data_IF_489292557841
#
_entry.id   IF_489292557841
#
_cell.length_a   1.000
_cell.length_b   1.000
_cell.length_c   1.000
_cell.angle_alpha   90.00
_cell.angle_beta   90.00
_cell.angle_gamma   90.00
#
_symmetry.space_group_name_H-M   'P 1'
#
loop_
_entity.id
_entity.type
_entity.pdbx_description
1 polymer ?
#
# COMPACT_ATOMS: atom_id res chain seq x y z
N UNK A 1 9.89 12.64 -30.04
CA UNK A 1 9.61 11.15 -29.35
C UNK A 1 10.31 10.11 -28.65
N UNK A 2 11.61 10.63 -28.41
CA UNK A 2 12.83 10.24 -27.55
C UNK A 2 12.52 10.40 -26.02
N UNK A 3 12.09 11.46 -25.48
CA UNK A 3 12.50 12.14 -24.09
C UNK A 3 11.54 11.51 -23.08
N UNK A 4 10.34 11.15 -23.15
CA UNK A 4 9.01 10.30 -22.44
C UNK A 4 9.86 8.83 -22.27
N UNK A 5 10.83 7.98 -23.43
CA UNK A 5 10.53 6.77 -23.01
C UNK A 5 12.31 6.46 -22.34
N UNK A 6 13.18 7.91 -22.96
CA UNK A 6 14.21 7.94 -21.56
C UNK A 6 13.97 7.85 -20.76
N UNK A 7 13.33 8.88 -20.34
CA UNK A 7 12.99 9.41 -19.09
C UNK A 7 11.89 8.46 -17.87
N UNK A 8 11.24 7.55 -18.84
CA UNK A 8 10.65 6.17 -17.67
C UNK A 8 11.91 5.31 -17.91
N UNK A 9 12.34 5.00 -18.22
CA UNK A 9 13.91 4.14 -18.39
C UNK A 9 14.55 4.29 -17.04
N UNK A 10 15.25 5.77 -17.14
CA UNK A 10 15.79 6.28 -15.56
C UNK A 10 14.96 6.48 -14.80
N UNK A 11 13.76 6.69 -14.87
CA UNK A 11 12.98 6.32 -13.17
C UNK A 11 12.80 5.08 -13.21
N UNK A 12 12.20 4.16 -14.10
CA UNK A 12 12.23 2.85 -13.67
C UNK A 12 13.92 2.08 -13.00
N UNK A 13 15.12 2.77 -13.19
CA UNK A 13 16.40 2.42 -12.67
C UNK A 13 16.25 2.70 -11.54
N UNK A 14 15.82 4.24 -11.57
CA UNK A 14 15.92 4.83 -10.12
C UNK A 14 15.35 3.84 -9.06
N UNK A 15 13.84 3.30 -9.79
CA UNK A 15 12.47 3.11 -8.75
C UNK A 15 13.52 1.14 -8.16
N UNK A 16 14.14 1.03 -9.27
CA UNK A 16 14.61 -0.72 -8.69
C UNK A 16 15.72 -0.64 -7.74
N UNK A 17 17.20 0.81 -7.90
CA UNK A 17 17.39 0.79 -6.72
C UNK A 17 17.16 1.44 -5.34
N UNK A 18 15.72 1.63 -5.56
CA UNK A 18 15.38 2.15 -4.05
C UNK A 18 14.60 1.28 -3.63
N UNK A 19 13.93 -0.19 -4.10
CA UNK A 19 13.35 -0.74 -3.85
C UNK A 19 14.34 -2.06 -2.39
N UNK A 20 15.80 -1.72 -2.95
CA UNK A 20 16.66 -2.85 -2.01
C UNK A 20 16.44 -4.21 -2.41
N UNK A 21 15.98 -4.92 -3.21
CA UNK A 21 15.57 -6.03 -3.67
C UNK A 21 16.65 -6.11 -5.33
N UNK A 22 16.85 -7.61 -4.76
CA UNK A 22 17.76 -8.17 -6.29
C UNK A 22 16.72 -8.50 -7.59
N UNK A 23 15.58 -8.48 -7.28
CA UNK A 23 14.30 -8.77 -7.80
C UNK A 23 14.60 -7.93 -9.67
N UNK A 24 14.78 -8.58 -10.60
CA UNK A 24 15.01 -7.93 -11.65
C UNK A 24 13.86 -7.25 -12.07
N UNK A 25 12.82 -8.01 -12.02
CA UNK A 25 11.65 -7.79 -12.36
C UNK A 25 10.61 -6.06 -12.55
N UNK A 26 11.23 -5.90 -11.13
CA UNK A 26 10.63 -4.39 -10.37
C UNK A 26 11.20 -3.77 -11.32
N UNK A 27 12.14 -3.46 -11.97
CA UNK A 27 12.66 -2.49 -12.80
C UNK A 27 11.91 -2.63 -14.21
N UNK A 28 11.82 -3.96 -14.63
CA UNK A 28 10.52 -4.46 -15.92
C UNK A 28 9.15 -4.00 -16.01
N UNK A 29 8.86 -3.85 -14.40
CA UNK A 29 7.33 -3.46 -14.02
C UNK A 29 7.48 -1.54 -14.40
N UNK A 30 7.93 -1.29 -13.20
CA UNK A 30 8.30 0.13 -13.62
C UNK A 30 8.93 0.69 -15.15
N UNK A 31 9.11 0.05 -15.99
CA UNK A 31 9.46 0.62 -17.48
C UNK A 31 8.60 0.28 -18.54
N UNK A 32 7.70 -0.73 -17.90
CA UNK A 32 6.85 -1.36 -18.94
C UNK A 32 5.26 -0.22 -18.40
N UNK A 33 4.85 -0.10 -17.15
CA UNK A 33 3.58 0.74 -16.82
C UNK A 33 3.46 1.38 -17.01
N UNK A 34 2.62 2.29 -17.76
CA UNK A 34 2.62 3.96 -18.38
C UNK A 34 2.38 4.33 -17.22
N UNK A 35 2.95 5.22 -16.42
CA UNK A 35 2.34 5.98 -15.36
C UNK A 35 1.19 7.03 -15.18
N UNK A 36 1.89 7.69 -16.70
CA UNK A 36 0.98 8.97 -17.08
C UNK A 36 -1.16 8.18 -17.99
N UNK A 37 -0.58 6.87 -17.67
CA UNK A 37 -2.16 6.34 -18.55
C UNK A 37 -3.31 6.13 -17.09
N UNK A 38 -2.25 6.57 -15.85
CA UNK A 38 -3.56 6.40 -14.70
C UNK A 38 -3.33 7.89 -14.42
N UNK A 39 -3.25 8.74 -14.20
CA UNK A 39 -3.11 10.51 -13.67
C UNK A 39 -3.90 10.78 -14.71
N UNK A 40 -4.60 10.42 -15.53
CA UNK A 40 -5.77 11.40 -16.09
C UNK A 40 -4.74 12.48 -17.08
N UNK A 41 -6.05 12.95 -18.09
CA UNK A 41 -5.09 14.28 -18.64
C UNK A 41 -4.01 15.52 -17.86
N UNK A 42 -2.66 15.65 -18.48
CA UNK A 42 -1.93 17.13 -17.80
C UNK A 42 -2.49 18.00 -18.64
N UNK A 43 -1.78 19.27 -17.65
CA UNK A 43 -0.96 19.37 -17.13
C UNK A 43 -1.36 18.80 -15.88
N UNK A 44 -0.80 18.54 -15.13
CA UNK A 44 -1.09 17.33 -13.48
C UNK A 44 -0.26 18.59 -12.16
N UNK A 45 -1.08 18.46 -11.71
CA UNK A 45 -0.50 18.97 -9.79
C UNK A 45 0.05 17.97 -9.20
N UNK A 46 1.48 18.54 -9.18
CA UNK A 46 2.58 17.61 -7.85
C UNK A 46 2.46 18.62 -6.99
N UNK A 47 2.70 17.26 -6.15
CA UNK A 47 2.85 17.96 -4.22
C UNK A 47 4.04 17.56 -4.03
N UNK A 48 4.74 18.67 -3.53
CA UNK A 48 6.11 18.98 -3.21
C UNK A 48 6.11 19.83 -1.82
N UNK A 49 7.10 19.03 -0.89
CA UNK A 49 6.62 18.98 0.43
C UNK A 49 5.53 20.23 1.15
N UNK A 50 4.74 21.17 1.30
CA UNK A 50 3.34 21.66 1.38
C UNK A 50 3.37 22.77 0.27
N UNK A 51 3.93 22.31 -0.73
CA UNK A 51 3.56 23.31 -2.08
C UNK A 51 2.96 22.35 -3.10
N UNK A 52 2.48 22.68 -3.67
CA UNK A 52 1.65 22.25 -5.06
C UNK A 52 2.07 23.16 -6.52
N UNK A 53 2.66 22.48 -7.53
CA UNK A 53 3.63 23.29 -8.76
C UNK A 53 2.45 22.34 -10.13
N UNK A 54 2.04 23.02 -10.52
CA UNK A 54 1.77 22.50 -11.81
C UNK A 54 2.46 22.26 -13.04
N UNK A 55 2.37 21.41 -13.55
CA UNK A 55 3.58 20.72 -14.86
C UNK A 55 3.45 21.97 -15.41
N UNK A 56 4.75 22.17 -16.55
CA UNK A 56 4.90 23.00 -17.78
C UNK A 56 3.49 22.96 -19.11
N UNK A 57 3.21 21.65 -19.12
CA UNK A 57 2.74 20.93 -20.52
C UNK A 57 2.43 19.16 -19.67
N UNK A 58 1.24 18.57 -20.42
CA UNK A 58 1.83 17.36 -20.67
C UNK A 58 2.18 15.99 -20.74
N UNK A 59 3.79 16.44 -20.96
CA UNK A 59 4.35 15.69 -21.24
C UNK A 59 4.59 14.85 -20.39
N UNK A 60 4.85 13.55 -20.51
CA UNK A 60 4.99 12.12 -19.44
C UNK A 60 6.55 12.40 -18.55
N UNK A 61 7.08 12.95 -19.00
CA UNK A 61 8.77 13.26 -19.19
C UNK A 61 8.70 13.82 -17.39
N UNK A 62 7.96 14.95 -17.20
CA UNK A 62 7.26 15.76 -15.59
C UNK A 62 7.06 14.91 -14.98
N UNK A 63 6.32 13.79 -15.11
CA UNK A 63 5.95 12.52 -13.85
C UNK A 63 6.80 11.69 -13.55
N UNK A 64 8.13 11.01 -14.58
CA UNK A 64 8.40 10.21 -14.21
C UNK A 64 9.85 10.54 -13.71
N UNK A 65 9.39 10.87 -12.37
CA UNK A 65 10.06 11.37 -11.03
C UNK A 65 9.67 10.72 -9.51
N UNK A 66 10.16 10.76 -8.78
CA UNK A 66 9.87 10.92 -7.08
C UNK A 66 8.54 12.00 -6.98
N UNK A 67 7.23 12.09 -7.26
CA UNK A 67 6.80 13.05 -7.33
C UNK A 67 5.68 12.64 -7.07
N UNK A 68 4.45 13.01 -6.15
CA UNK A 68 3.50 12.66 -5.99
C UNK A 68 2.20 13.75 -6.68
N UNK A 69 1.71 13.18 -7.18
CA UNK A 69 0.35 13.41 -8.47
C UNK A 69 -1.10 13.66 -7.65
N UNK A 70 -1.18 14.63 -7.54
CA UNK A 70 -2.80 15.10 -7.34
C UNK A 70 -3.80 14.65 -7.57
N UNK A 71 -4.83 13.68 -7.40
CA UNK A 71 -5.99 13.04 -8.59
C UNK A 71 -7.02 13.59 -7.87
N UNK A 72 -7.24 13.73 -6.95
CA UNK A 72 -8.48 14.50 -6.26
C UNK A 72 -7.60 15.23 -4.93
N UNK A 73 -7.87 16.74 -5.38
CA UNK A 73 -7.50 17.97 -4.48
C UNK A 73 -8.40 17.92 -3.54
N UNK A 74 -9.64 17.66 -3.52
CA UNK A 74 -10.56 18.04 -2.25
C UNK A 74 -10.47 17.39 -1.20
N UNK A 75 -10.19 15.90 -1.94
CA UNK A 75 -10.27 15.04 -0.78
C UNK A 75 -8.76 14.77 -0.34
N UNK A 76 -7.48 15.42 -1.20
CA UNK A 76 -6.34 15.01 -0.87
C UNK A 76 -5.79 14.04 -0.88
N UNK A 77 -6.53 13.30 -2.20
CA UNK A 77 -5.84 12.14 -2.55
C UNK A 77 -4.88 12.38 -3.49
N UNK A 78 -3.50 11.47 -3.62
CA UNK A 78 -2.44 11.60 -4.48
C UNK A 78 -2.51 10.31 -5.18
N UNK A 79 -1.45 9.95 -6.51
CA UNK A 79 -1.10 8.28 -6.83
C UNK A 79 -0.24 7.59 -6.11
N UNK A 80 0.60 8.43 -5.01
CA UNK A 80 1.31 7.83 -4.33
C UNK A 80 2.90 7.96 -4.66
N UNK A 81 3.62 7.57 -3.55
CA UNK A 81 5.19 8.63 -3.80
C UNK A 81 6.02 7.02 -4.40
N UNK A 82 6.72 7.19 -5.70
CA UNK A 82 7.36 6.20 -6.31
C UNK A 82 8.14 5.63 -5.77
N UNK A 83 9.09 5.99 -4.67
CA UNK A 83 10.40 5.35 -4.03
C UNK A 83 9.97 4.41 -2.81
N UNK A 84 9.04 5.65 -2.15
CA UNK A 84 8.37 4.62 -1.63
C UNK A 84 7.46 3.31 -1.54
N UNK A 85 6.79 3.25 -3.08
CA UNK A 85 6.17 2.16 -3.20
C UNK A 85 6.76 1.00 -3.90
N UNK A 86 8.41 1.21 -4.60
CA UNK A 86 9.49 0.54 -4.55
C UNK A 86 9.95 -0.25 -3.47
N UNK A 87 10.40 0.69 -2.48
CA UNK A 87 10.92 -0.07 -1.44
C UNK A 87 9.59 -1.03 -0.34
N UNK A 88 8.39 -0.31 -0.79
CA UNK A 88 7.56 -1.56 -0.21
C UNK A 88 7.52 -2.45 -1.04
N UNK A 89 7.71 -2.73 -2.52
CA UNK A 89 7.74 -4.00 -3.19
C UNK A 89 8.68 -4.71 -3.47
N UNK A 90 9.93 -4.24 -2.75
CA UNK A 90 11.00 -4.67 -2.11
C UNK A 90 11.07 -5.42 -0.95
N UNK A 91 10.37 -5.12 -0.07
CA UNK A 91 9.91 -5.71 1.10
C UNK A 91 9.04 -6.40 1.38
N UNK A 92 8.47 -6.42 0.64
CA UNK A 92 7.01 -7.48 0.54
C UNK A 92 7.05 -8.37 -0.33
N UNK A 93 7.85 -8.24 -1.20
CA UNK A 93 8.79 -9.30 -2.84
C UNK A 93 7.35 -10.18 -2.95
N UNK A 94 6.64 -9.32 -3.88
CA UNK A 94 5.76 -10.01 -4.56
C UNK A 94 6.23 -11.04 -5.67
N UNK A 95 5.63 -12.48 -5.73
CA UNK A 95 5.53 -13.70 -6.27
C UNK A 95 5.22 -14.17 -7.60
N UNK A 96 5.18 -14.22 -8.91
CA UNK A 96 4.63 -15.42 -9.59
C UNK A 96 3.48 -16.19 -8.79
N UNK A 97 1.98 -16.28 -9.37
CA UNK A 97 1.34 -17.15 -9.01
C UNK A 97 0.72 -16.68 -7.68
N UNK A 98 1.45 -15.76 -6.53
CA UNK A 98 0.42 -15.21 -5.52
C UNK A 98 -0.73 -14.86 -5.77
N UNK A 99 -1.67 -14.54 -4.97
CA UNK A 99 -2.92 -14.10 -5.05
C UNK A 99 -2.49 -12.86 -4.09
N UNK A 100 -3.43 -11.49 -4.76
CA UNK A 100 -3.40 -10.00 -3.97
C UNK A 100 -4.41 -9.48 -3.96
N UNK A 101 -4.33 -8.82 -2.65
CA UNK A 101 -5.76 -8.14 -2.33
C UNK A 101 -5.15 -6.33 -2.25
N UNK A 102 -5.42 -5.96 -2.99
CA UNK A 102 -4.95 -4.24 -2.80
C UNK A 102 -6.56 -3.47 -2.23
N UNK A 103 -5.74 -2.16 -1.40
CA UNK A 103 -6.99 -1.67 -0.52
C UNK A 103 -6.43 -0.44 -0.71
N UNK A 104 -7.48 0.60 -1.30
CA UNK A 104 -7.48 1.73 -1.97
C UNK A 104 -6.05 1.79 -3.19
N UNK A 105 -6.74 1.47 -3.87
CA UNK A 105 -6.44 0.90 -5.32
C UNK A 105 -6.12 2.79 -6.18
N UNK A 106 -7.02 3.47 -5.75
CA UNK A 106 -6.91 4.90 -6.48
C UNK A 106 -7.38 4.88 -7.74
N UNK A 107 -6.89 5.28 -8.97
CA UNK A 107 -6.91 4.89 -10.28
C UNK A 107 -5.93 3.83 -11.06
N UNK A 108 -5.21 2.94 -9.95
CA UNK A 108 -4.91 1.76 -10.44
C UNK A 108 -3.03 1.60 -10.57
N UNK A 109 -2.07 2.44 -10.73
CA UNK A 109 -0.98 2.69 -11.31
C UNK A 109 -0.51 1.61 -10.30
N UNK A 110 -0.19 1.38 -9.20
CA UNK A 110 0.35 0.36 -8.55
C UNK A 110 -0.49 -1.04 -8.31
N UNK A 111 -1.28 -1.15 -8.33
CA UNK A 111 -2.73 -2.39 -8.84
C UNK A 111 -2.00 -3.31 -9.93
N UNK A 112 -1.51 -2.43 -11.37
CA UNK A 112 -0.47 -2.48 -12.72
C UNK A 112 0.50 -2.99 -12.12
N UNK A 113 1.25 -2.47 -11.27
CA UNK A 113 2.81 -3.13 -10.85
C UNK A 113 2.36 -4.11 -10.38
N UNK A 114 1.37 -4.65 -9.21
CA UNK A 114 1.62 -6.14 -8.67
C UNK A 114 1.12 -6.53 -9.53
N UNK A 115 -0.24 -6.25 -10.60
CA UNK A 115 -0.35 -7.51 -11.53
C UNK A 115 0.59 -8.31 -12.54
N UNK A 116 1.60 -7.39 -12.63
CA UNK A 116 2.43 -7.90 -13.78
C UNK A 116 3.27 -8.67 -12.78
N UNK A 117 3.59 -8.38 -11.35
CA UNK A 117 4.57 -8.93 -10.83
C UNK A 117 4.36 -10.83 -10.32
N UNK A 118 3.05 -10.62 -10.39
CA UNK A 118 2.63 -11.91 -9.76
C UNK A 118 1.81 -12.89 -10.28
N UNK A 119 1.41 -12.04 -12.14
CA UNK A 119 1.26 -13.28 -13.03
C UNK A 119 1.77 -14.27 -13.41
N UNK A 120 1.02 -15.26 -13.35
CA UNK A 120 -0.71 -15.67 -13.51
C UNK A 120 -1.14 -15.12 -12.29
N UNK A 121 -0.95 -14.85 -11.10
CA UNK A 121 -1.72 -14.77 -9.61
C UNK A 121 -2.56 -13.60 -10.09
N UNK A 122 -3.58 -14.11 -8.93
CA UNK A 122 -5.14 -13.18 -9.27
C UNK A 122 -4.47 -11.68 -8.44
N UNK A 123 -5.45 -10.72 -8.72
CA UNK A 123 -5.15 -8.90 -7.90
C UNK A 123 -6.67 -8.86 -7.48
N UNK A 124 -7.22 -8.78 -6.64
CA UNK A 124 -8.50 -8.05 -6.01
C UNK A 124 -8.22 -6.54 -5.80
N UNK A 125 -8.51 -5.81 -6.33
CA UNK A 125 -8.56 -4.44 -6.00
C UNK A 125 -9.42 -3.88 -5.31
N UNK A 126 -9.45 -3.37 -4.40
CA UNK A 126 -10.72 -2.34 -3.88
C UNK A 126 -10.18 -0.92 -4.15
N UNK A 127 -11.97 -0.03 -3.88
CA UNK A 127 -11.35 1.26 -3.99
C UNK A 127 -12.61 1.96 -3.75
N UNK A 128 -12.74 2.96 -2.68
CA UNK A 128 -13.97 3.25 -1.76
C UNK A 128 -14.45 4.11 -2.21
N UNK A 129 -13.72 4.79 -3.04
CA UNK A 129 -14.29 6.51 -3.88
C UNK A 129 -14.94 5.99 -5.59
N UNK A 130 -16.06 5.55 -5.65
CA UNK A 130 -16.80 5.54 -7.23
C UNK A 130 -16.34 6.14 -8.25
N UNK A 131 -15.39 7.31 -8.24
CA UNK A 131 -15.06 7.98 -9.05
C UNK A 131 -13.23 7.42 -9.89
N UNK A 132 -13.15 7.37 -8.94
CA UNK A 132 -11.47 6.45 -8.73
C UNK A 132 -11.67 4.84 -9.01
N UNK A 133 -12.67 4.25 -8.93
CA UNK A 133 -13.08 2.86 -9.33
C UNK A 133 -13.12 3.08 -10.30
N UNK A 134 -14.39 3.72 -10.94
CA UNK A 134 -14.40 3.52 -12.62
C UNK A 134 -13.41 4.09 -13.62
N UNK A 135 -12.74 5.05 -13.08
CA UNK A 135 -11.20 5.15 -13.50
C UNK A 135 -10.04 4.23 -13.48
N UNK A 136 -9.95 3.51 -12.73
CA UNK A 136 -9.02 2.32 -12.50
C UNK A 136 -9.99 0.94 -13.11
N UNK A 137 -10.94 0.70 -12.88
CA UNK A 137 -11.56 -0.10 -14.19
C UNK A 137 -11.25 0.41 -15.52
N UNK A 138 -11.32 1.28 -16.08
CA UNK A 138 -10.89 1.71 -17.37
C UNK A 138 -9.51 1.54 -17.24
N UNK A 139 -8.29 2.37 -16.78
CA UNK A 139 -6.87 2.08 -16.68
C UNK A 139 -6.55 0.65 -16.73
N UNK A 140 -7.30 -0.41 -15.93
CA UNK A 140 -6.76 -1.61 -15.57
C UNK A 140 -7.05 -3.02 -16.75
N UNK A 141 -8.06 -2.30 -18.05
CA UNK A 141 -8.85 -3.13 -18.73
C UNK A 141 -7.84 -3.96 -19.24
N UNK A 142 -6.38 -3.82 -19.54
CA UNK A 142 -5.21 -4.15 -20.62
C UNK A 142 -4.62 -5.46 -19.27
N UNK A 143 -4.80 -5.76 -18.25
CA UNK A 143 -4.65 -6.60 -17.13
C UNK A 143 -5.82 -7.56 -16.42
N UNK A 144 -5.14 -8.76 -17.23
CA UNK A 144 -6.93 -9.81 -17.64
C UNK A 144 -6.89 -10.87 -16.15
N UNK A 145 -5.75 -10.47 -15.53
CA UNK A 145 -5.93 -11.03 -14.05
C UNK A 145 -6.00 -10.07 -12.51
N UNK A 146 -6.90 -8.93 -13.31
CA UNK A 146 -7.08 -8.03 -12.26
C UNK A 146 -8.52 -7.91 -12.32
N UNK A 147 -9.27 -8.02 -11.15
CA UNK A 147 -10.52 -7.50 -10.65
C UNK A 147 -10.81 -6.39 -10.40
N UNK A 148 -11.29 -5.40 -10.16
CA UNK A 148 -11.65 -3.81 -9.65
C UNK A 148 -13.18 -4.20 -8.65
N UNK A 149 -13.23 -3.88 -7.26
CA UNK A 149 -14.12 -3.65 -6.58
C UNK A 149 -14.42 -2.18 -6.13
N UNK A 150 -15.42 -1.60 -6.32
CA UNK A 150 -15.61 -0.57 -5.93
C UNK A 150 -16.70 -0.89 -4.80
N UNK A 151 -15.85 -0.64 -3.40
CA UNK A 151 -16.15 -1.21 -1.99
C UNK A 151 -15.33 -0.58 -0.73
N UNK A 152 -15.69 -0.82 -0.10
CA UNK A 152 -15.42 -0.58 1.76
C UNK A 152 -14.58 -2.15 1.86
N UNK A 153 -13.05 -1.87 1.61
CA UNK A 153 -12.22 -3.01 2.20
C UNK A 153 -12.38 -3.71 4.22
N UNK A 154 -13.10 -2.05 4.74
CA UNK A 154 -13.36 -2.84 5.83
C UNK A 154 -14.13 -3.33 6.30
N UNK A 155 -15.20 -3.45 5.50
CA UNK A 155 -16.82 -4.08 5.98
C UNK A 155 -16.55 -5.65 5.08
N UNK A 156 -16.38 -5.22 3.70
CA UNK A 156 -17.01 -6.08 2.84
C UNK A 156 -15.86 -7.33 3.10
N UNK A 157 -16.35 -8.97 2.48
CA UNK A 157 -15.29 -10.04 3.11
C UNK A 157 -14.45 -9.42 1.72
N UNK A 158 -13.36 -10.16 2.59
CA UNK A 158 -11.86 -9.58 1.53
C UNK A 158 -11.35 -11.72 0.91
N UNK A 159 -10.75 -11.97 -0.28
CA UNK A 159 -10.78 -13.29 -0.70
C UNK A 159 -9.42 -13.40 0.02
N UNK A 160 -8.85 -14.74 0.30
CA UNK A 160 -8.09 -15.44 0.67
C UNK A 160 -6.40 -15.21 0.10
N UNK A 161 -5.68 -14.25 0.33
CA UNK A 161 -4.90 -13.61 -0.04
C UNK A 161 -3.26 -14.12 0.27
N UNK A 162 -2.77 -14.35 -0.70
CA UNK A 162 -0.84 -14.08 -0.18
C UNK A 162 0.10 -12.90 0.13
N UNK A 163 -1.01 -11.73 -0.32
CA UNK A 163 -0.57 -10.56 0.08
C UNK A 163 -1.58 -9.75 0.14
N UNK A 164 -1.69 -8.76 0.95
CA UNK A 164 -2.78 -7.52 1.52
C UNK A 164 -1.57 -6.50 1.35
N UNK A 165 -1.98 -5.45 0.34
CA UNK A 165 -1.29 -4.53 0.04
C UNK A 165 -2.36 -2.95 0.66
N UNK A 166 -1.61 -2.14 1.14
CA UNK A 166 -2.96 -1.46 2.01
C UNK A 166 -2.32 0.22 1.78
N UNK A 167 -3.17 0.90 1.25
CA UNK A 167 -2.76 2.17 0.04
C UNK A 167 -3.57 3.48 1.13
N UNK A 168 -4.04 3.12 2.50
CA UNK A 168 -4.42 3.92 2.84
C UNK A 168 -4.09 3.58 4.63
N UNK A 169 -3.72 4.99 5.75
CA UNK A 169 -3.82 5.01 7.21
C UNK A 169 -4.52 4.24 7.71
N UNK A 170 -4.05 3.40 8.65
CA UNK A 170 -5.24 2.75 9.81
C UNK A 170 -4.48 2.32 11.18
N UNK A 171 -5.94 2.97 12.42
CA UNK A 171 -4.99 2.64 13.07
C UNK A 171 -5.01 1.44 13.59
N UNK A 172 -5.81 0.09 13.17
CA UNK A 172 -5.12 -1.08 13.14
C UNK A 172 -5.28 -1.73 12.16
N UNK A 173 -4.56 -2.77 11.12
CA UNK A 173 -5.51 -3.54 10.41
C UNK A 173 -6.74 -4.48 11.18
N UNK A 174 -8.06 -4.40 10.73
CA UNK A 174 -8.92 -5.17 10.87
C UNK A 174 -9.15 -6.39 11.09
N UNK A 175 -9.30 -7.15 12.24
CA UNK A 175 -9.02 -8.63 11.91
C UNK A 175 -9.17 -9.72 10.80
N UNK A 176 -10.35 -9.39 9.84
CA UNK A 176 -11.23 -9.46 9.22
C UNK A 176 -9.41 -9.56 7.49
N UNK A 177 -8.77 -8.40 7.75
CA UNK A 177 -7.96 -8.55 6.77
C UNK A 177 -6.77 -9.54 7.37
N UNK A 178 -6.28 -9.42 8.85
CA UNK A 178 -5.10 -10.71 9.19
C UNK A 178 -6.05 -12.01 9.28
N UNK A 179 -7.16 -12.05 8.84
CA UNK A 179 -8.02 -13.71 8.65
C UNK A 179 -7.93 -13.76 7.26
N UNK A 180 -7.85 -13.22 6.32
CA UNK A 180 -7.45 -13.36 4.53
C UNK A 180 -5.87 -13.76 4.81
N UNK A 181 -5.20 -13.20 5.27
CA UNK A 181 -3.74 -13.93 4.81
C UNK A 181 -3.83 -14.98 4.76
N UNK A 182 -3.22 -15.86 3.94
CA UNK A 182 -2.78 -17.53 3.68
C UNK A 182 -1.75 -17.83 4.40
N UNK A 183 -1.77 -19.12 5.12
CA UNK A 183 -0.20 -19.33 5.99
C UNK A 183 1.11 -18.87 5.07
N UNK A 184 1.78 -18.27 5.48
CA UNK A 184 2.96 -17.52 4.97
C UNK A 184 2.67 -16.46 4.45
N UNK A 185 1.52 -15.75 4.18
CA UNK A 185 1.41 -14.94 3.13
C UNK A 185 1.46 -13.06 3.89
N UNK A 186 1.53 -12.06 3.86
CA UNK A 186 2.16 -11.13 3.73
C UNK A 186 1.04 -9.77 4.02
N UNK A 187 1.07 -8.92 4.78
CA UNK A 187 0.65 -7.57 3.88
C UNK A 187 1.50 -6.14 4.69
N UNK A 188 1.39 -5.99 3.70
CA UNK A 188 2.08 -4.38 3.72
C UNK A 188 0.68 -3.06 4.20
N UNK A 189 1.06 -2.35 5.19
CA UNK A 189 0.41 -0.89 5.30
C UNK A 189 0.99 -0.26 6.49
N UNK A 190 0.35 1.09 6.11
CA UNK A 190 0.86 2.23 7.06
C UNK A 190 0.09 2.58 8.25
N UNK A 191 0.63 2.28 9.55
CA UNK A 191 0.48 2.20 10.49
C UNK A 191 0.17 3.62 11.05
N UNK A 192 -0.98 4.30 11.44
CA UNK A 192 -1.10 5.36 11.78
C UNK A 192 -2.03 5.59 12.88
N UNK A 193 -1.93 4.85 14.34
CA UNK A 193 -2.39 5.30 15.65
C UNK A 193 -2.99 6.52 15.68
N UNK A 194 -2.10 7.28 15.89
CA UNK A 194 -2.03 8.77 15.98
C UNK A 194 -1.53 9.49 15.34
N UNK A 195 -1.46 11.09 14.97
CA UNK A 195 -0.43 11.69 14.30
C UNK A 195 0.62 11.62 14.33
N UNK A 196 1.35 11.55 15.92
CA UNK A 196 2.62 11.21 15.71
C UNK A 196 3.59 9.63 15.48
N UNK A 197 2.52 8.87 15.08
CA UNK A 197 3.02 7.36 14.54
C UNK A 197 2.55 7.40 13.20
N UNK A 198 4.20 7.28 12.17
CA UNK A 198 3.80 7.09 11.02
C UNK A 198 4.54 6.02 10.21
N UNK A 199 4.05 4.95 9.93
CA UNK A 199 5.36 3.68 10.09
C UNK A 199 4.71 2.95 8.83
N UNK A 200 5.17 2.06 7.76
CA UNK A 200 4.61 1.10 7.15
C UNK A 200 4.96 -0.22 8.21
N UNK A 201 4.23 -1.26 8.16
CA UNK A 201 4.34 -2.09 8.71
C UNK A 201 4.12 -3.31 7.98
N UNK A 202 5.40 -4.35 7.76
CA UNK A 202 5.15 -5.55 7.35
C UNK A 202 4.67 -6.86 8.32
N UNK A 203 3.59 -7.31 8.05
CA UNK A 203 3.21 -8.28 8.87
C UNK A 203 3.31 -9.88 7.99
N UNK A 204 3.43 -11.11 8.19
CA UNK A 204 3.71 -12.22 8.20
C UNK A 204 2.66 -13.36 9.16
N UNK A 205 1.85 -13.76 8.17
CA UNK A 205 1.00 -14.32 8.94
C UNK A 205 1.93 -16.26 9.07
N UNK A 206 1.63 -16.58 9.77
CA UNK A 206 2.63 -17.94 11.09
C UNK A 206 1.58 -18.98 11.87
N UNK A 207 2.35 -20.12 11.63
CA UNK A 207 1.53 -20.91 12.46
C UNK A 207 1.28 -20.74 13.51
N UNK A 208 1.92 -19.64 14.35
CA UNK A 208 2.00 -19.44 15.94
C UNK A 208 1.34 -18.05 15.82
N UNK A 209 0.49 -17.38 14.83
CA UNK A 209 0.04 -16.09 14.77
C UNK A 209 0.42 -14.98 13.65
N UNK A 210 0.58 -13.66 13.87
CA UNK A 210 0.92 -13.22 13.10
C UNK A 210 2.14 -12.49 13.47
N UNK A 211 3.80 -12.57 12.78
CA UNK A 211 5.01 -11.57 13.50
C UNK A 211 4.70 -10.04 12.30
N UNK A 212 4.94 -9.06 13.16
CA UNK A 212 5.06 -7.78 12.40
C UNK A 212 6.83 -6.92 12.54
N UNK A 213 6.93 -5.55 11.53
CA UNK A 213 7.80 -5.70 11.37
C UNK A 213 7.73 -4.21 10.70
N UNK A 214 7.55 -2.51 11.56
CA UNK A 214 7.99 -2.19 11.25
C UNK A 214 9.10 -1.13 10.88
N UNK A 215 9.13 -0.87 9.42
CA UNK A 215 10.65 -0.46 8.71
C UNK A 215 11.01 0.18 8.23
N UNK A 216 9.55 1.61 7.67
CA UNK A 216 10.11 2.57 7.08
C UNK A 216 9.04 3.49 8.15
N UNK A 217 9.15 5.35 8.08
CA UNK A 217 8.37 5.97 7.97
C UNK A 217 7.58 6.25 7.08
N UNK A 218 6.25 5.98 6.56
CA UNK A 218 5.17 6.04 5.97
C UNK A 218 3.85 7.02 6.09
N UNK A 219 3.73 8.37 5.69
CA UNK A 219 1.87 8.72 5.86
C UNK A 219 0.95 8.37 4.29
N UNK A 220 -0.12 8.21 4.88
CA UNK A 220 -0.97 7.85 4.04
C UNK A 220 -2.50 8.81 4.26
N UNK A 221 -3.00 8.93 3.42
CA UNK A 221 -4.48 9.54 3.63
C UNK A 221 -5.03 8.49 4.99
N UNK A 222 -6.38 8.75 5.70
CA UNK A 222 -6.91 7.94 6.53
C UNK A 222 -7.76 7.29 6.37
N UNK A 223 -7.73 5.83 6.43
CA UNK A 223 -8.94 4.53 6.14
C UNK A 223 -10.13 4.82 6.85
N UNK A 224 -11.06 5.16 5.73
CA UNK A 224 -12.36 5.69 6.01
C UNK A 224 -13.08 4.21 6.97
N UNK A 225 -13.47 4.24 7.96
CA UNK A 225 -13.67 3.20 8.88
C UNK A 225 -12.60 2.37 9.78
N UNK A 226 -11.58 2.58 9.55
CA UNK A 226 -10.13 2.17 9.86
C UNK A 226 -9.28 3.25 10.26
N UNK A 227 -9.28 4.17 10.62
CA UNK A 227 -8.29 5.61 10.80
C UNK A 227 -8.13 5.91 12.37
N UNK A 228 -9.51 5.39 12.63
CA UNK A 228 -9.87 6.03 14.23
C UNK A 228 -9.84 5.20 15.43
N UNK A 229 -8.94 5.28 16.22
CA UNK A 229 -8.93 4.19 17.17
C UNK A 229 -9.71 4.38 18.12
N UNK A 230 -10.60 3.39 19.01
CA UNK A 230 -11.56 3.25 19.90
C UNK A 230 -10.94 4.61 20.59
N UNK A 231 -12.03 4.99 21.75
CA UNK A 231 -11.73 5.59 23.35
C UNK A 231 -10.63 5.16 24.46
N UNK A 232 -10.93 3.46 23.98
CA UNK A 232 -10.22 2.61 25.08
C UNK A 232 -8.76 2.19 24.60
N UNK A 233 -8.49 2.55 23.55
CA UNK A 233 -7.09 2.16 22.74
C UNK A 233 -6.04 2.51 23.39
N UNK A 234 -5.02 1.78 23.71
CA UNK A 234 -3.84 1.90 24.30
C UNK A 234 -2.97 2.09 23.01
N UNK A 235 -2.33 3.43 22.70
CA UNK A 235 -2.01 3.94 21.51
C UNK A 235 -0.36 3.89 21.87
N UNK A 236 1.05 3.94 20.89
CA UNK A 236 2.44 3.65 21.33
C UNK A 236 2.15 5.46 21.02
N UNK A 237 3.68 5.76 21.95
CA UNK A 237 4.40 6.45 20.50
C UNK A 237 5.31 6.01 19.49
N UNK A 238 6.07 6.54 18.82
CA UNK A 238 6.68 6.25 17.88
C UNK A 238 7.78 5.13 17.89
N UNK A 239 8.31 5.38 19.36
CA UNK A 239 9.22 4.27 19.93
C UNK A 239 8.98 3.06 20.17
N UNK A 240 7.94 3.05 21.01
CA UNK A 240 7.05 1.72 21.22
C UNK A 240 6.67 1.07 20.29
N UNK A 241 6.14 1.88 19.01
CA UNK A 241 5.42 1.36 17.69
C UNK A 241 6.47 0.87 16.81
N UNK A 242 7.62 1.39 16.75
CA UNK A 242 8.69 0.69 16.20
C UNK A 242 9.29 -0.21 16.77
N UNK A 243 8.77 -0.97 17.93
CA UNK A 243 9.77 -1.86 18.51
C UNK A 243 8.56 -2.93 18.77
N UNK A 244 7.47 -3.09 18.25
CA UNK A 244 6.22 -4.03 17.51
C UNK A 244 7.33 -5.51 16.58
N UNK A 245 6.75 -6.19 17.60
CA UNK A 245 6.91 -7.63 16.61
C UNK A 245 6.49 -8.70 16.43
N UNK A 246 4.94 -8.39 16.73
CA UNK A 246 3.87 -9.26 16.64
C UNK A 246 2.63 -8.78 16.82
N UNK A 247 1.79 -9.13 16.17
CA UNK A 247 0.25 -8.54 16.49
C UNK A 247 -0.76 -10.05 16.71
N UNK A 248 -1.50 -9.84 17.34
CA UNK A 248 -2.55 -11.17 18.04
C UNK A 248 -4.20 -10.32 18.12
N UNK A 249 -4.90 -11.13 17.30
CA UNK A 249 -6.14 -11.32 17.41
C UNK A 249 -6.69 -11.21 18.80
N UNK A 250 -7.40 -10.25 19.51
CA UNK A 250 -7.73 -10.58 21.27
C UNK A 250 -8.37 -11.79 21.22
N UNK A 251 -9.29 -12.35 20.25
CA UNK A 251 -10.18 -13.89 20.43
C UNK A 251 -9.10 -14.78 20.54
N UNK A 252 -7.84 -14.78 20.18
CA UNK A 252 -6.95 -15.97 20.22
C UNK A 252 -6.31 -16.03 21.49
N UNK A 253 -5.85 -14.44 21.49
CA UNK A 253 -4.93 -14.36 22.87
C UNK A 253 -5.13 -12.81 23.33
N UNK A 254 -5.33 -13.09 24.60
CA UNK A 254 -5.50 -11.74 25.87
C UNK A 254 -4.26 -11.05 25.50
N UNK A 255 -4.56 -9.88 25.15
CA UNK A 255 -3.35 -8.23 25.50
C UNK A 255 -2.52 -9.12 26.92
N UNK A 256 -1.05 -8.79 26.90
CA UNK A 256 -0.05 -9.03 28.11
C UNK A 256 0.30 -7.76 28.29
N UNK A 257 1.60 -8.00 29.36
CA UNK A 257 2.45 -6.85 29.57
C UNK A 257 3.33 -6.46 28.33
N UNK A 258 3.67 -7.21 27.16
CA UNK A 258 4.09 -7.29 25.89
C UNK A 258 3.79 -6.09 25.10
N UNK A 259 2.07 -5.64 25.59
CA UNK A 259 1.51 -5.09 24.44
C UNK A 259 2.11 -3.89 24.25
N UNK A 260 2.61 -3.51 23.12
CA UNK A 260 2.84 -1.89 22.56
C UNK A 260 1.30 -1.07 22.27
N UNK A 261 0.80 -1.78 21.65
CA UNK A 261 -0.43 -1.38 21.67
C UNK A 261 -2.16 -2.86 21.32
N UNK A 262 -2.88 -1.67 21.49
CA UNK A 262 -4.11 -2.23 21.94
C UNK A 262 -5.22 -1.23 20.75
N UNK A 263 -5.88 -1.92 20.13
CA UNK A 263 -6.89 -0.99 18.90
C UNK A 263 -7.88 -2.29 18.41
N UNK A 264 -9.22 -1.87 18.82
CA UNK A 264 -10.48 -2.80 18.46
C UNK A 264 -10.19 -3.87 18.62
N UNK A 265 -9.93 -4.82 17.87
CA UNK A 265 -9.97 -6.31 17.75
C UNK A 265 -8.60 -7.27 18.22
N UNK A 266 -7.17 -6.29 17.48
CA UNK A 266 -6.07 -6.88 17.79
C UNK A 266 -5.27 -5.52 18.88
N UNK A 267 -4.25 -6.62 19.00
CA UNK A 267 -3.11 -5.76 20.03
C UNK A 267 -1.74 -6.25 19.04
N UNK A 268 -0.71 -4.82 19.40
CA UNK A 268 0.30 -5.42 18.81
C UNK A 268 1.65 -5.72 20.27
N UNK A 269 2.38 -6.29 20.16
CA UNK A 269 3.33 -7.29 21.38
C UNK A 269 4.80 -6.20 20.91
N UNK A 270 5.58 -6.62 21.82
CA UNK A 270 6.90 -6.22 21.72
C UNK A 270 8.02 -7.61 21.39
N UNK A 271 7.18 -8.68 21.69
CA UNK A 271 7.55 -9.94 21.53
C UNK A 271 6.96 -10.48 20.02
N UNK A 272 8.38 -11.39 19.61
CA UNK A 272 7.92 -12.58 18.42
C UNK A 272 6.89 -13.09 18.90
N UNK A 273 6.43 -13.71 17.72
CA UNK A 273 5.66 -15.23 17.47
C UNK A 273 6.49 -16.47 17.74
N UNK A 274 6.18 -16.81 18.95
CA UNK A 274 6.69 -17.70 19.69
C UNK A 274 7.65 -17.44 20.93
#
# INVERSE_FOLDING_TARGET
>A
MTGTAEAREFYARLMAAHAGSADPRLGEAFATVPREAFLGPGPWTIIAGDGRVKTPSADPAHIYQNVLVTLDADKGINNGEPCLHAMWFGRIAPRPGEAVTHIGAGTGYYTALLAKLVAPGPVTAFELDAALAASAEQNLTAYENVAVIHGNAVTSPLPASDIIYVNAGVAAPPAAWLKALKPGGRMVFPWRPAERVALAVLVTSTEFGFACQPFMGSWFIPCVGASTPDPSAKIPDREKAARSRSIWLISDKAPDRTATAIIGEVWFSSHGVG
#
